data_IF_123208874409
#
_entry.id   IF_123208874409
#
_cell.length_a   1.000
_cell.length_b   1.000
_cell.length_c   1.000
_cell.angle_alpha   90.00
_cell.angle_beta   90.00
_cell.angle_gamma   90.00
#
_symmetry.space_group_name_H-M   'P 1'
#
loop_
_entity.id
_entity.type
_entity.pdbx_description
1 polymer ?
#
# COMPACT_ATOMS: atom_id res chain seq x y z
N UNK A 1 0.41 4.26 -18.90
CA UNK A 1 0.50 3.33 -17.94
C UNK A 1 0.30 2.45 -18.78
N UNK A 2 0.03 1.12 -18.19
CA UNK A 2 -0.40 -0.34 -18.32
C UNK A 2 -0.24 -1.01 -16.87
N UNK A 3 -1.00 -2.37 -17.04
CA UNK A 3 -1.14 -3.58 -16.36
C UNK A 3 -1.27 -4.48 -16.93
N UNK A 4 -0.82 -5.60 -16.57
CA UNK A 4 -0.85 -6.59 -17.34
C UNK A 4 -0.75 -7.84 -16.27
N UNK A 5 -1.59 -8.92 -16.41
CA UNK A 5 -1.33 -10.37 -15.61
C UNK A 5 0.16 -11.04 -15.99
N UNK A 6 0.68 -11.38 -15.02
CA UNK A 6 1.43 -12.70 -14.92
C UNK A 6 0.81 -13.93 -14.97
N UNK A 7 0.92 -14.66 -15.77
CA UNK A 7 0.42 -16.13 -16.04
C UNK A 7 1.72 -16.93 -15.34
N UNK A 8 1.77 -17.98 -14.64
CA UNK A 8 2.96 -18.94 -14.13
C UNK A 8 3.98 -19.43 -15.08
N UNK A 9 4.67 -19.22 -15.64
CA UNK A 9 5.48 -20.06 -16.14
C UNK A 9 6.11 -20.17 -14.78
N UNK A 10 7.25 -21.57 -15.14
CA UNK A 10 8.27 -21.59 -14.52
C UNK A 10 9.58 -20.48 -14.36
N UNK A 11 10.07 -20.68 -12.99
CA UNK A 11 10.79 -18.70 -13.22
C UNK A 11 12.24 -19.52 -14.33
N UNK A 12 12.69 -19.56 -15.56
CA UNK A 12 13.89 -19.48 -16.12
C UNK A 12 14.80 -18.66 -15.04
N UNK A 13 15.70 -18.54 -14.74
CA UNK A 13 17.00 -17.76 -14.16
C UNK A 13 17.71 -18.31 -13.28
N UNK A 14 18.82 -17.49 -13.09
CA UNK A 14 19.67 -17.71 -11.94
C UNK A 14 19.41 -16.40 -10.67
N UNK A 15 19.84 -16.61 -9.69
CA UNK A 15 19.67 -15.99 -8.99
C UNK A 15 21.01 -15.59 -7.53
N UNK A 16 21.60 -15.15 -7.54
CA UNK A 16 22.91 -14.98 -6.38
C UNK A 16 22.36 -15.31 -5.18
N UNK A 17 22.65 -16.32 -4.46
CA UNK A 17 22.64 -17.13 -3.13
C UNK A 17 22.62 -16.28 -2.24
N UNK A 18 23.56 -15.37 -2.10
CA UNK A 18 23.42 -14.49 -1.08
C UNK A 18 22.57 -13.54 -1.16
N UNK A 19 21.94 -12.93 -2.59
CA UNK A 19 20.86 -12.21 -2.11
C UNK A 19 19.79 -12.86 -1.80
N UNK A 20 19.17 -14.19 -2.23
CA UNK A 20 18.20 -14.90 -1.94
C UNK A 20 18.02 -15.00 -0.55
N UNK A 21 19.27 -15.11 0.36
CA UNK A 21 19.64 -15.48 1.30
C UNK A 21 19.01 -14.29 2.23
N UNK A 22 19.93 -13.22 1.73
CA UNK A 22 19.44 -11.86 2.49
C UNK A 22 17.64 -11.22 2.17
N UNK A 23 17.39 -11.70 1.21
CA UNK A 23 15.96 -11.53 1.27
C UNK A 23 14.90 -12.22 2.32
N UNK A 24 15.41 -13.70 2.46
CA UNK A 24 14.75 -14.77 3.45
C UNK A 24 14.81 -14.53 4.76
N UNK A 25 16.27 -13.62 5.22
CA UNK A 25 16.76 -13.04 6.67
C UNK A 25 15.71 -12.24 6.64
N UNK A 26 15.49 -11.45 5.92
CA UNK A 26 14.58 -10.28 5.98
C UNK A 26 13.14 -10.32 6.29
N UNK A 27 12.94 -11.58 5.78
CA UNK A 27 11.38 -11.94 6.60
C UNK A 27 10.97 -11.88 7.41
N UNK A 28 10.35 -10.51 8.02
CA UNK A 28 9.43 -11.23 9.53
C UNK A 28 10.91 -10.06 10.27
N UNK A 29 11.39 -9.63 10.08
CA UNK A 29 13.07 -8.90 10.25
C UNK A 29 12.09 -7.82 11.27
N UNK A 30 12.23 -6.97 12.47
CA UNK A 30 12.78 -6.49 13.67
C UNK A 30 12.59 -4.82 12.50
N UNK A 31 13.59 -5.01 12.47
CA UNK A 31 13.74 -3.84 11.27
C UNK A 31 12.98 -3.42 10.23
N UNK A 32 12.06 -2.73 10.27
CA UNK A 32 10.73 -2.15 9.36
C UNK A 32 11.22 -2.23 7.90
N UNK A 33 12.14 -1.57 7.54
CA UNK A 33 12.75 -1.49 5.87
C UNK A 33 13.79 -2.71 5.78
N UNK A 34 14.18 -3.61 6.32
CA UNK A 34 14.94 -4.76 6.02
C UNK A 34 14.61 -5.29 4.98
N UNK A 35 13.47 -5.37 4.82
CA UNK A 35 12.83 -6.20 3.60
C UNK A 35 12.76 -5.30 1.86
N UNK A 36 12.26 -4.26 2.18
CA UNK A 36 12.24 -3.48 1.02
C UNK A 36 13.62 -3.22 0.62
N UNK A 37 14.76 -2.61 1.51
CA UNK A 37 16.23 -3.18 1.25
C UNK A 37 16.50 -4.21 1.15
N UNK A 38 15.76 -5.17 1.32
CA UNK A 38 16.76 -6.91 0.93
C UNK A 38 15.95 -6.74 -0.79
N UNK A 39 14.83 -6.61 -1.03
CA UNK A 39 14.25 -6.13 -2.52
C UNK A 39 15.11 -5.63 -3.36
N UNK A 40 15.60 -4.53 -3.11
CA UNK A 40 16.40 -3.43 -3.96
C UNK A 40 17.70 -4.47 -4.06
N UNK A 41 18.44 -5.04 -3.01
CA UNK A 41 19.43 -5.73 -3.33
C UNK A 41 19.69 -6.87 -4.16
N UNK A 42 18.00 -7.43 -4.28
CA UNK A 42 18.05 -8.25 -4.66
C UNK A 42 17.85 -8.12 -6.43
N UNK A 43 16.90 -7.65 -6.53
CA UNK A 43 17.01 -6.30 -7.92
C UNK A 43 17.57 -5.80 -8.58
N UNK A 44 18.74 -5.05 -7.72
CA UNK A 44 19.83 -3.89 -8.39
C UNK A 44 20.94 -4.80 -9.41
N UNK A 45 20.89 -6.06 -9.71
CA UNK A 45 21.38 -6.05 -11.13
C UNK A 45 20.10 -6.74 -12.24
N UNK A 46 19.51 -6.37 -12.00
CA UNK A 46 18.31 -6.65 -13.03
C UNK A 46 17.85 -5.48 -13.87
N UNK A 47 17.90 -4.68 -13.20
CA UNK A 47 17.60 -3.13 -13.87
C UNK A 47 17.85 -2.17 -12.52
N UNK A 48 17.86 -0.50 -12.70
CA UNK A 48 18.46 0.61 -12.57
C UNK A 48 16.85 0.75 -11.03
N UNK A 49 17.20 0.04 -10.88
CA UNK A 49 16.05 0.80 -9.08
C UNK A 49 16.57 1.74 -8.44
N UNK A 50 16.19 2.47 -8.19
CA UNK A 50 16.63 3.44 -6.81
C UNK A 50 15.90 3.16 -5.62
N UNK A 51 14.94 2.63 -5.65
CA UNK A 51 13.39 3.07 -4.37
C UNK A 51 12.72 2.17 -4.45
N UNK A 52 12.59 1.51 -3.58
CA UNK A 52 11.29 0.21 -2.77
C UNK A 52 10.24 0.77 -2.28
N UNK A 53 9.21 0.74 -2.34
CA UNK A 53 7.79 0.49 -0.90
C UNK A 53 7.01 -0.66 -1.42
N UNK A 54 6.75 -0.29 0.04
CA UNK A 54 5.90 -1.99 0.35
C UNK A 54 4.38 -1.38 0.25
N UNK A 55 3.19 -1.55 -0.21
CA UNK A 55 1.99 -0.84 0.83
C UNK A 55 1.21 -1.87 0.68
N UNK A 56 0.17 -2.03 1.90
CA UNK A 56 -0.86 -2.42 2.17
C UNK A 56 -2.35 -2.06 1.88
N UNK A 57 -3.05 -2.00 0.83
CA UNK A 57 -4.26 -1.70 0.44
C UNK A 57 -5.13 -2.81 1.01
N UNK A 58 -6.23 -1.96 2.02
CA UNK A 58 -6.64 -2.95 3.07
C UNK A 58 -8.06 -2.17 2.89
N UNK A 59 -9.17 -2.67 2.52
CA UNK A 59 -10.41 -2.77 2.14
C UNK A 59 -11.32 -0.91 2.32
N UNK A 60 -11.49 -0.45 2.24
CA UNK A 60 -12.22 0.74 2.21
C UNK A 60 -10.73 1.84 2.84
N UNK A 61 -9.87 1.62 2.65
CA UNK A 61 -8.93 2.27 3.63
C UNK A 61 -7.77 2.92 3.20
N UNK A 62 -7.20 3.71 3.50
CA UNK A 62 -5.95 4.18 3.09
C UNK A 62 -4.94 3.31 3.43
N UNK A 63 -3.88 3.41 1.73
CA UNK A 63 -3.00 2.15 2.15
C UNK A 63 -1.87 2.19 2.81
N UNK A 64 -1.41 1.44 3.78
CA UNK A 64 -0.44 1.62 4.63
C UNK A 64 0.78 1.51 4.50
N UNK A 65 1.78 2.66 4.57
CA UNK A 65 3.47 1.78 4.45
C UNK A 65 3.56 1.03 5.40
N UNK A 66 4.33 -0.29 4.74
CA UNK A 66 4.69 -1.54 5.38
C UNK A 66 6.34 -1.25 5.61
N UNK A 67 6.78 -0.87 4.49
CA UNK A 67 8.16 -0.78 4.19
C UNK A 67 8.88 0.09 3.10
N UNK A 68 9.60 0.77 3.47
CA UNK A 68 10.36 1.84 2.65
C UNK A 68 12.17 1.65 2.18
N UNK A 69 12.63 1.73 1.36
CA UNK A 69 13.97 1.86 1.07
C UNK A 69 14.61 2.17 -0.05
N UNK A 70 15.72 3.41 0.10
CA UNK A 70 16.16 4.05 -0.68
C UNK A 70 17.41 3.92 -0.98
N UNK A 71 18.66 3.53 -1.82
CA UNK A 71 19.69 3.41 -2.02
C UNK A 71 20.34 4.74 -1.68
N UNK A 72 20.11 5.80 -1.40
CA UNK A 72 20.67 7.39 -1.19
C UNK A 72 20.15 7.24 0.34
N UNK A 73 19.73 6.17 1.24
CA UNK A 73 19.27 6.19 2.39
C UNK A 73 18.61 7.44 2.87
N UNK A 74 18.18 7.85 4.10
CA UNK A 74 17.32 8.89 4.88
C UNK A 74 15.77 8.47 4.98
N UNK A 75 14.90 9.09 5.96
CA UNK A 75 13.53 9.09 5.76
C UNK A 75 13.05 9.79 4.59
N UNK A 76 13.54 10.84 4.31
CA UNK A 76 12.66 11.34 3.03
C UNK A 76 11.39 10.25 1.93
N UNK A 77 11.85 9.54 1.89
CA UNK A 77 11.44 8.08 1.03
C UNK A 77 9.90 7.67 1.87
N UNK A 78 10.15 8.05 3.12
CA UNK A 78 8.68 7.68 4.20
C UNK A 78 8.44 8.75 4.46
N UNK A 79 8.40 9.89 4.46
CA UNK A 79 7.48 10.93 4.12
C UNK A 79 7.04 11.14 2.81
N UNK A 80 7.84 10.80 1.79
CA UNK A 80 6.86 10.58 0.46
C UNK A 80 5.67 9.48 0.38
N UNK A 81 5.61 8.30 0.81
CA UNK A 81 5.41 7.16 0.92
C UNK A 81 4.11 7.91 1.66
N UNK A 82 4.31 8.64 3.17
CA UNK A 82 3.41 8.73 3.85
C UNK A 82 2.26 10.26 3.04
N UNK A 83 2.38 11.18 2.83
CA UNK A 83 1.98 11.75 1.80
C UNK A 83 1.10 11.28 0.52
N UNK A 84 1.87 9.95 -0.12
CA UNK A 84 1.04 9.71 -0.67
C UNK A 84 -0.32 8.97 -0.27
N UNK A 85 0.14 7.88 0.83
CA UNK A 85 -0.98 7.19 1.14
C UNK A 85 -2.08 8.23 1.85
N UNK A 86 -2.03 9.38 2.04
CA UNK A 86 -2.84 10.29 3.17
C UNK A 86 -3.58 10.99 1.73
N UNK A 87 -2.87 11.64 0.83
CA UNK A 87 -3.34 12.47 -0.21
C UNK A 87 -3.67 11.83 -1.62
N UNK A 88 -2.54 11.45 -2.28
CA UNK A 88 -2.87 10.98 -3.94
C UNK A 88 -3.03 9.42 -4.21
N UNK A 89 -3.01 8.76 -3.42
CA UNK A 89 -3.40 7.33 -3.49
C UNK A 89 -4.80 6.90 -4.66
N UNK A 90 -5.98 7.80 -4.26
CA UNK A 90 -7.06 7.72 -4.68
C UNK A 90 -6.75 7.80 -6.55
N UNK A 91 -5.82 8.56 -6.67
CA UNK A 91 -5.36 9.06 -8.26
C UNK A 91 -4.28 8.31 -9.02
N UNK A 92 -3.83 7.07 -8.07
CA UNK A 92 -3.24 6.26 -8.39
C UNK A 92 -3.83 5.04 -9.49
N UNK A 93 -3.02 4.65 -10.33
CA UNK A 93 -3.49 3.35 -11.08
C UNK A 93 -3.64 2.21 -10.26
N UNK A 94 -2.82 2.09 -9.33
CA UNK A 94 -2.63 0.95 -8.48
C UNK A 94 -3.99 1.05 -8.30
N UNK A 95 -4.35 1.95 -7.20
CA UNK A 95 -5.99 1.91 -6.38
C UNK A 95 -7.20 1.77 -7.78
N UNK A 96 -7.24 1.58 -8.95
CA UNK A 96 -7.92 1.21 -9.86
C UNK A 96 -7.95 0.11 -10.33
N UNK A 97 -6.66 -0.82 -9.88
CA UNK A 97 -6.35 -2.31 -10.61
C UNK A 97 -7.24 -2.60 -8.69
N UNK A 98 -6.95 -2.22 -7.85
CA UNK A 98 -7.35 -2.85 -6.68
C UNK A 98 -8.60 -3.04 -6.61
N UNK A 99 -9.43 -2.04 -6.65
CA UNK A 99 -10.82 -1.67 -6.56
C UNK A 99 -11.49 -2.58 -7.54
N UNK A 100 -10.99 -2.89 -8.99
CA UNK A 100 -11.74 -3.30 -10.17
C UNK A 100 -11.54 -5.06 -10.36
N UNK A 101 -10.72 -5.47 -8.85
CA UNK A 101 -9.68 -6.51 -9.28
C UNK A 101 -11.40 -7.17 -8.83
N UNK A 102 -11.75 -8.79 -9.85
CA UNK A 102 -12.94 -9.47 -9.08
C UNK A 102 -12.29 -10.42 -7.93
N UNK A 103 -13.41 -10.80 -7.19
CA UNK A 103 -13.12 -11.98 -6.31
C UNK A 103 -12.53 -13.44 -6.85
N UNK A 104 -11.51 -13.40 -7.13
CA UNK A 104 -10.84 -14.71 -7.46
C UNK A 104 -10.18 -15.06 -6.12
N UNK A 105 -9.31 -16.32 -6.17
CA UNK A 105 -9.06 -17.07 -5.24
C UNK A 105 -7.52 -16.57 -4.50
N UNK A 106 -7.62 -15.95 -3.70
CA UNK A 106 -6.26 -15.84 -2.73
C UNK A 106 -5.31 -16.39 -3.38
N UNK A 107 -3.95 -16.01 -3.39
CA UNK A 107 -2.62 -16.98 -3.69
C UNK A 107 -1.95 -16.95 -4.83
N UNK A 108 -3.05 -16.55 -6.01
CA UNK A 108 -2.32 -17.11 -7.79
C UNK A 108 -2.57 -16.10 -8.53
N UNK A 109 -3.00 -14.69 -8.40
CA UNK A 109 -2.82 -13.85 -9.23
C UNK A 109 -2.33 -12.58 -9.04
N UNK A 110 -1.19 -12.54 -9.83
CA UNK A 110 0.07 -11.44 -9.63
C UNK A 110 -0.28 -10.29 -11.14
N UNK A 111 -0.50 -9.15 -10.46
CA UNK A 111 -0.52 -7.97 -11.71
C UNK A 111 0.42 -7.17 -11.52
N UNK A 112 1.09 -7.10 -12.69
CA UNK A 112 2.58 -5.75 -12.87
C UNK A 112 1.68 -4.89 -13.54
N UNK A 113 2.11 -3.47 -12.77
CA UNK A 113 1.98 -2.34 -13.42
C UNK A 113 2.76 -1.03 -13.73
N UNK A 114 2.89 -0.39 -14.41
CA UNK A 114 4.07 0.04 -15.14
C UNK A 114 3.37 1.63 -15.26
N UNK A 115 3.60 3.36 -14.54
CA UNK A 115 3.31 3.98 -14.70
C UNK A 115 4.62 5.18 -14.42
N UNK A 116 4.50 5.78 -15.79
CA UNK A 116 5.81 6.55 -16.06
C UNK A 116 5.15 7.87 -15.50
N UNK A 117 6.22 8.95 -15.09
CA UNK A 117 5.53 9.91 -14.74
C UNK A 117 4.90 11.09 -15.39
N UNK A 118 4.84 10.67 -16.68
CA UNK A 118 4.50 11.63 -17.93
C UNK A 118 2.73 10.80 -18.04
N UNK A 119 2.47 9.75 -17.50
CA UNK A 119 1.25 9.28 -17.15
C UNK A 119 0.21 10.09 -16.47
N UNK A 120 0.94 10.92 -15.48
CA UNK A 120 0.04 11.61 -13.64
C UNK A 120 0.06 12.91 -14.47
N UNK A 121 -1.85 12.99 -14.66
CA UNK A 121 -2.08 14.29 -15.24
C UNK A 121 -1.90 15.57 -14.17
N UNK A 122 -2.31 14.45 -12.79
CA UNK A 122 -2.54 15.60 -11.33
C UNK A 122 -1.42 16.07 -10.99
N UNK A 123 -1.31 17.27 -11.17
CA UNK A 123 0.34 18.15 -11.02
C UNK A 123 0.92 18.25 -9.59
N UNK A 124 0.05 18.30 -8.70
CA UNK A 124 0.61 17.92 -7.38
C UNK A 124 1.37 16.58 -6.97
N UNK A 125 0.54 15.46 -7.46
CA UNK A 125 0.70 14.23 -7.36
C UNK A 125 2.07 13.95 -7.63
N UNK A 126 2.03 14.39 -9.36
CA UNK A 126 3.33 14.49 -10.31
C UNK A 126 4.33 15.33 -9.05
N UNK A 127 4.39 16.44 -8.54
CA UNK A 127 5.14 16.81 -8.27
C UNK A 127 5.57 16.62 -7.01
N UNK A 128 5.17 15.96 -5.68
CA UNK A 128 5.43 14.95 -4.54
C UNK A 128 5.74 13.94 -4.67
N UNK A 129 5.66 13.07 -5.60
CA UNK A 129 5.34 11.66 -5.42
C UNK A 129 6.51 10.90 -6.57
N UNK A 130 6.47 12.24 -7.70
CA UNK A 130 7.56 11.92 -8.80
C UNK A 130 8.74 12.65 -9.10
N UNK A 131 8.20 14.31 -9.35
CA UNK A 131 9.04 14.99 -9.69
C UNK A 131 10.10 15.48 -8.31
N UNK A 132 9.76 15.14 -7.10
CA UNK A 132 10.64 15.83 -6.21
C UNK A 132 11.72 14.71 -5.32
N UNK A 133 11.35 13.19 -5.24
CA UNK A 133 11.63 12.02 -5.49
C UNK A 133 12.87 11.52 -6.29
N UNK A 134 12.73 12.69 -7.34
CA UNK A 134 13.26 12.64 -9.01
C UNK A 134 13.37 10.69 -9.68
N UNK A 135 11.90 10.37 -9.37
CA UNK A 135 11.23 9.16 -10.23
C UNK A 135 10.87 10.06 -11.24
N UNK A 136 11.18 9.18 -12.68
CA UNK A 136 11.29 8.75 -14.07
C UNK A 136 9.97 7.78 -14.05
N UNK A 137 9.75 6.80 -13.63
CA UNK A 137 9.06 5.55 -13.98
C UNK A 137 8.86 4.93 -12.83
N UNK A 138 7.86 3.69 -12.56
CA UNK A 138 7.46 2.86 -11.32
C UNK A 138 7.14 1.34 -12.35
N UNK A 139 7.25 0.18 -11.33
CA UNK A 139 6.66 -0.90 -11.76
C UNK A 139 6.35 -1.08 -10.21
N UNK A 140 5.15 -1.16 -10.22
CA UNK A 140 4.23 -2.35 -9.25
C UNK A 140 3.92 -4.02 -9.12
N UNK A 141 4.58 -4.43 -8.59
CA UNK A 141 3.89 -5.75 -8.57
C UNK A 141 2.64 -6.01 -7.63
N UNK A 142 1.66 -5.98 -7.86
CA UNK A 142 0.38 -6.44 -7.05
C UNK A 142 -0.19 -7.77 -6.59
N UNK A 143 -0.89 -8.13 -5.72
CA UNK A 143 -0.93 -9.33 -5.38
C UNK A 143 -1.83 -9.47 -4.13
N UNK A 144 -2.63 -10.60 -3.90
CA UNK A 144 -3.75 -10.40 -2.95
C UNK A 144 -3.49 -11.25 -1.83
N UNK A 145 -3.30 -10.84 -0.92
CA UNK A 145 -3.15 -11.39 0.32
C UNK A 145 -3.91 -11.66 1.02
N UNK A 146 -5.54 -11.56 1.23
CA UNK A 146 -6.36 -12.40 1.98
C UNK A 146 -7.58 -11.11 1.40
N UNK A 147 -8.75 -11.91 1.12
CA UNK A 147 -10.39 -10.93 0.41
C UNK A 147 -10.02 -9.93 1.14
N UNK A 148 -9.81 -9.40 1.41
CA UNK A 148 -9.82 -7.45 2.31
C UNK A 148 -8.41 -6.96 1.85
N UNK A 149 -7.01 -7.60 1.74
CA UNK A 149 -5.96 -7.15 1.84
C UNK A 149 -5.04 -7.01 0.47
N UNK A 150 -4.44 -6.19 -0.41
CA UNK A 150 -3.82 -6.26 -1.07
C UNK A 150 -2.23 -5.75 -0.93
N UNK A 151 -1.74 -6.23 -1.56
CA UNK A 151 -0.77 -5.80 -1.37
C UNK A 151 0.77 -5.53 -2.58
N UNK A 152 0.86 -4.03 -2.33
CA UNK A 152 1.89 -3.92 -3.72
C UNK A 152 3.31 -3.36 -3.27
N UNK A 153 4.31 -4.21 -4.37
CA UNK A 153 5.67 -4.00 -4.22
C UNK A 153 5.92 -2.75 -5.30
N UNK A 154 6.30 -1.67 -5.05
CA UNK A 154 6.64 -0.62 -5.77
C UNK A 154 7.91 -0.54 -6.19
N UNK A 155 8.60 -0.17 -6.96
CA UNK A 155 10.00 -0.22 -7.64
C UNK A 155 10.08 0.76 -8.17
N UNK A 156 10.96 2.07 -8.14
CA UNK A 156 10.89 3.16 -8.41
C UNK A 156 12.59 3.52 -9.46
N UNK A 157 12.56 3.94 -10.67
CA UNK A 157 13.56 4.47 -11.54
C UNK A 157 13.81 5.64 -11.38
N UNK A 158 15.04 6.21 -11.40
CA UNK A 158 15.74 7.30 -10.88
C UNK A 158 15.54 8.22 -12.28
N UNK A 159 15.47 9.58 -12.44
CA UNK A 159 15.24 9.88 -13.68
C UNK A 159 16.68 9.97 -14.79
N UNK A 160 17.55 9.68 -14.11
CA UNK A 160 18.59 9.65 -14.85
C UNK A 160 18.77 8.10 -15.77
N UNK A 161 17.96 7.70 -15.82
CA UNK A 161 17.78 6.28 -16.51
C UNK A 161 16.61 6.35 -17.18
N UNK A 162 16.05 7.00 -17.33
CA UNK A 162 14.51 7.08 -18.51
C UNK A 162 13.49 6.21 -17.55
N UNK A 163 12.86 5.65 -18.42
CA UNK A 163 11.69 4.37 -18.15
C UNK A 163 12.84 2.99 -18.31
N UNK A 164 11.99 1.99 -17.72
CA UNK A 164 12.18 0.83 -17.94
C UNK A 164 12.02 0.15 -19.22
N UNK A 165 12.97 -0.18 -19.90
CA UNK A 165 13.32 -1.00 -20.93
C UNK A 165 12.64 -2.55 -20.92
N UNK A 166 12.18 -3.06 -22.32
CA UNK A 166 11.50 -4.30 -22.49
C UNK A 166 12.61 -5.54 -21.82
N UNK A 167 13.47 -5.11 -22.37
CA UNK A 167 13.88 -6.70 -21.29
C UNK A 167 14.09 -6.28 -20.20
N UNK A 168 14.68 -5.51 -19.22
CA UNK A 168 14.46 -5.28 -17.59
C UNK A 168 13.37 -5.43 -17.59
N UNK A 169 12.36 -5.09 -18.52
CA UNK A 169 10.61 -5.91 -17.26
C UNK A 169 10.60 -6.74 -17.62
N UNK A 170 10.89 -7.99 -18.71
CA UNK A 170 10.69 -9.44 -18.86
C UNK A 170 12.02 -10.02 -17.88
N UNK A 171 13.44 -9.39 -17.14
CA UNK A 171 13.60 -10.01 -16.31
C UNK A 171 12.99 -9.67 -14.75
N UNK A 172 12.45 -8.44 -14.54
CA UNK A 172 11.67 -8.41 -13.30
C UNK A 172 10.45 -9.48 -13.61
N UNK A 173 9.76 -9.37 -14.29
CA UNK A 173 8.57 -10.64 -14.81
C UNK A 173 9.03 -12.00 -14.12
N UNK A 174 10.13 -12.05 -14.72
CA UNK A 174 10.44 -13.32 -14.10
C UNK A 174 10.74 -13.87 -12.15
N UNK A 175 11.43 -12.39 -11.76
CA UNK A 175 11.62 -12.41 -10.45
C UNK A 175 10.39 -11.93 -9.60
N UNK A 176 9.12 -11.38 -10.24
CA UNK A 176 8.06 -10.67 -9.86
C UNK A 176 7.55 -11.82 -8.82
N UNK A 177 7.55 -13.10 -9.13
CA UNK A 177 6.40 -14.40 -8.19
C UNK A 177 7.59 -14.23 -6.65
N UNK A 178 8.97 -14.66 -6.90
CA UNK A 178 9.58 -14.82 -5.58
C UNK A 178 9.60 -13.44 -4.87
N UNK A 179 9.56 -12.18 -5.68
CA UNK A 179 9.31 -11.11 -4.45
C UNK A 179 8.09 -10.74 -4.16
N UNK A 180 7.38 -11.37 -5.19
CA UNK A 180 5.85 -11.33 -3.94
C UNK A 180 5.68 -12.00 -3.28
N UNK A 181 5.56 -13.92 -3.25
CA UNK A 181 5.27 -14.51 -2.23
C UNK A 181 6.58 -14.00 -0.64
N UNK A 182 7.59 -13.54 -1.18
CA UNK A 182 8.32 -12.48 0.04
C UNK A 182 8.33 -11.68 0.58
N UNK A 183 7.12 -10.94 -0.34
CA UNK A 183 6.29 -9.64 0.52
C UNK A 183 4.72 -10.31 1.52
N UNK A 184 3.99 -11.41 0.81
CA UNK A 184 3.26 -12.08 1.25
C UNK A 184 3.99 -12.56 2.98
N UNK A 185 4.75 -13.32 2.51
CA UNK A 185 5.43 -13.85 4.00
C UNK A 185 5.57 -12.61 4.97
N UNK A 186 5.84 -11.99 4.34
CA UNK A 186 6.76 -10.45 5.29
C UNK A 186 5.57 -9.91 6.00
N UNK A 187 4.70 -10.02 5.09
CA UNK A 187 3.57 -9.05 5.54
C UNK A 187 2.75 -10.22 6.64
N UNK A 188 2.44 -11.46 6.79
CA UNK A 188 1.57 -12.57 7.31
C UNK A 188 2.79 -12.41 8.77
N UNK A 189 4.10 -12.39 8.88
CA UNK A 189 4.96 -12.04 9.90
C UNK A 189 4.82 -10.84 10.96
N UNK A 190 5.13 -9.67 9.99
CA UNK A 190 5.19 -8.65 10.30
C UNK A 190 4.57 -7.27 10.59
N UNK A 191 3.90 -7.66 8.93
CA UNK A 191 3.22 -6.23 8.41
C UNK A 191 1.29 -6.53 9.24
N UNK A 192 0.98 -7.57 9.87
CA UNK A 192 0.02 -7.58 10.79
C UNK A 192 -0.08 -6.93 12.21
N UNK A 193 1.49 -7.12 12.16
CA UNK A 193 1.98 -6.56 13.66
C UNK A 193 1.86 -5.47 13.85
N UNK A 194 2.07 -4.52 12.56
CA UNK A 194 2.70 -3.14 12.51
C UNK A 194 1.00 -2.46 12.44
N UNK A 195 -0.21 -2.98 12.54
CA UNK A 195 -1.14 -2.02 12.27
C UNK A 195 -1.97 -1.72 13.75
N UNK A 196 -1.80 -0.43 13.58
CA UNK A 196 -2.23 0.76 14.80
C UNK A 196 -3.72 0.07 15.31
N UNK A 197 -3.74 -0.14 16.47
CA UNK A 197 -5.66 -0.64 17.41
C UNK A 197 -6.26 0.17 16.52
N UNK A 198 -6.23 2.16 16.00
CA UNK A 198 -7.33 2.16 15.26
C UNK A 198 -8.11 1.87 13.81
N UNK A 199 -6.90 1.37 13.38
CA UNK A 199 -7.20 0.75 12.13
C UNK A 199 -7.28 -0.70 12.16
N UNK A 200 -7.36 -1.42 12.96
CA UNK A 200 -7.90 -3.24 13.83
C UNK A 200 -8.94 -2.09 13.98
N UNK A 201 -9.73 -1.25 14.67
CA UNK A 201 -10.60 -1.35 15.22
C UNK A 201 -11.89 -0.67 13.82
N UNK A 202 -10.93 0.18 12.59
CA UNK A 202 -11.97 0.54 11.53
C UNK A 202 -12.10 -0.93 10.54
N UNK A 203 -11.50 -1.52 10.62
CA UNK A 203 -11.44 -2.78 9.89
C UNK A 203 -12.51 -3.88 10.46
N UNK A 204 -12.79 -3.96 11.90
CA UNK A 204 -14.04 -4.62 12.29
C UNK A 204 -15.40 -4.17 11.89
N UNK A 205 -14.97 -2.57 11.77
CA UNK A 205 -16.35 -1.70 11.77
C UNK A 205 -16.48 -1.70 9.88
N UNK A 206 -15.74 -1.81 9.28
CA UNK A 206 -15.67 -2.16 8.36
C UNK A 206 -16.36 -3.63 7.77
N UNK A 207 -15.68 -4.97 8.42
CA UNK A 207 -16.69 -5.45 8.30
C UNK A 207 -17.84 -6.17 9.04
N UNK A 208 -18.11 -5.23 9.41
CA UNK A 208 -19.61 -5.25 10.39
C UNK A 208 -20.77 -4.44 9.81
N UNK A 209 -20.36 -3.43 9.10
CA UNK A 209 -21.18 -2.43 7.94
C UNK A 209 -20.42 -2.06 6.68
N UNK A 210 -20.06 -3.15 5.60
CA UNK A 210 -19.54 -2.96 4.63
C UNK A 210 -20.17 -1.74 3.95
N UNK A 211 -21.57 -1.32 4.41
CA UNK A 211 -22.28 -0.22 3.39
C UNK A 211 -21.65 1.18 3.61
N UNK A 212 -20.75 1.32 4.73
CA UNK A 212 -19.88 2.97 4.93
C UNK A 212 -19.12 3.38 3.98
N UNK A 213 -19.34 4.78 3.87
CA UNK A 213 -18.72 5.25 2.51
C UNK A 213 -17.43 5.56 2.74
N UNK A 214 -16.37 5.66 1.88
CA UNK A 214 -14.92 6.19 1.99
C UNK A 214 -14.99 7.68 3.33
N UNK A 215 -15.97 8.52 2.48
CA UNK A 215 -16.16 9.53 3.72
C UNK A 215 -16.74 9.18 5.24
N UNK A 216 -17.12 8.36 5.22
CA UNK A 216 -17.38 7.97 6.73
C UNK A 216 -16.47 7.10 7.45
N UNK A 217 -15.96 6.29 6.92
CA UNK A 217 -14.56 5.88 7.36
C UNK A 217 -13.74 6.84 7.11
N UNK A 218 -13.42 7.43 6.79
CA UNK A 218 -12.31 8.43 7.36
C UNK A 218 -12.52 9.27 8.07
N UNK A 219 -13.65 9.87 8.27
CA UNK A 219 -14.45 10.39 9.64
C UNK A 219 -13.97 9.60 10.99
N UNK A 220 -14.57 8.22 10.84
CA UNK A 220 -14.32 7.19 11.96
C UNK A 220 -13.12 6.98 12.24
N UNK A 221 -12.26 6.91 11.21
CA UNK A 221 -10.75 6.73 11.55
C UNK A 221 -10.16 7.83 12.46
N UNK A 222 -10.22 9.27 12.39
CA UNK A 222 -9.93 10.03 12.80
C UNK A 222 -10.60 10.73 14.52
N UNK A 223 -11.80 9.43 14.31
CA UNK A 223 -12.35 9.69 16.06
C UNK A 223 -11.37 8.78 16.66
N UNK A 224 -11.55 7.17 15.86
CA UNK A 224 -10.05 6.34 16.54
C UNK A 224 -8.86 6.73 16.87
N UNK A 225 -8.39 7.61 16.00
CA UNK A 225 -7.46 8.37 16.08
C UNK A 225 -7.37 9.11 17.18
N UNK A 226 -8.67 9.59 18.13
CA UNK A 226 -8.65 10.48 19.16
C UNK A 226 -8.53 12.21 18.58
N UNK A 227 -8.83 12.22 17.07
CA UNK A 227 -8.66 13.62 16.35
C UNK A 227 -9.88 14.28 16.92
N UNK A 228 -9.99 15.97 17.10
CA UNK A 228 -10.89 16.97 16.97
C UNK A 228 -11.93 16.80 15.80
N UNK A 229 -13.06 17.37 15.84
CA UNK A 229 -13.26 18.00 14.55
C UNK A 229 -12.93 18.52 13.68
N UNK A 230 -11.72 19.95 14.01
CA UNK A 230 -11.65 20.28 12.93
C UNK A 230 -10.48 19.57 13.06
N UNK A 231 -9.30 19.27 13.57
CA UNK A 231 -8.12 18.23 12.60
C UNK A 231 -8.68 17.44 11.83
N UNK A 232 -10.11 16.64 11.85
CA UNK A 232 -10.00 15.73 11.08
C UNK A 232 -10.91 16.57 9.90
N UNK A 233 -11.59 17.60 9.86
CA UNK A 233 -11.90 18.38 8.52
C UNK A 233 -10.71 18.65 7.68
N UNK A 234 -9.44 19.51 8.49
CA UNK A 234 -8.01 20.02 7.88
C UNK A 234 -7.62 18.29 7.27
N UNK A 235 -7.52 17.52 7.81
CA UNK A 235 -7.41 15.90 7.32
C UNK A 235 -7.52 15.25 6.15
N UNK A 236 -8.50 15.50 5.78
CA UNK A 236 -9.79 15.10 4.65
C UNK A 236 -10.24 16.02 3.70
N UNK A 237 -10.01 17.72 4.21
CA UNK A 237 -9.86 18.68 2.93
C UNK A 237 -11.60 18.96 2.68
N UNK A 238 -12.66 18.84 3.89
CA UNK A 238 -13.80 19.48 3.77
C UNK A 238 -13.68 20.07 5.19
N UNK A 239 -15.30 20.78 5.65
CA UNK A 239 -15.37 22.12 6.77
C UNK A 239 -15.68 20.78 7.92
N UNK A 240 -16.30 21.46 8.57
CA UNK A 240 -15.98 20.52 10.17
C UNK A 240 -17.42 20.12 10.14
N UNK A 241 -18.59 21.00 9.52
CA UNK A 241 -20.11 20.61 9.60
C UNK A 241 -20.04 19.66 8.49
N UNK A 242 -19.48 19.34 8.00
CA UNK A 242 -19.29 18.01 7.10
C UNK A 242 -18.85 16.68 7.82
N UNK A 243 -17.74 17.02 8.54
CA UNK A 243 -16.98 15.99 9.50
C UNK A 243 -18.32 15.67 10.49
N UNK A 244 -19.19 16.28 11.11
CA UNK A 244 -19.71 16.31 12.03
C UNK A 244 -21.59 15.36 10.89
N UNK A 245 -21.59 16.06 9.74
CA UNK A 245 -22.67 15.26 9.29
C UNK A 245 -22.32 13.55 8.81
N UNK A 246 -20.67 13.25 8.31
CA UNK A 246 -20.44 12.07 8.10
C UNK A 246 -20.73 11.48 9.34
N UNK A 247 -20.41 11.55 10.31
CA UNK A 247 -20.03 10.83 11.53
C UNK A 247 -21.77 10.51 12.45
N UNK A 248 -22.66 11.73 12.08
CA UNK A 248 -23.94 10.81 12.02
C UNK A 248 -24.48 10.10 11.47
N UNK A 249 -24.16 10.33 10.34
CA UNK A 249 -24.67 9.10 9.06
C UNK A 249 -23.94 7.95 9.41
N UNK A 250 -22.66 7.29 9.42
CA UNK A 250 -21.66 6.63 10.09
C UNK A 250 -22.21 5.94 11.61
N UNK A 251 -22.80 6.84 12.21
CA UNK A 251 -23.17 6.49 13.76
C UNK A 251 -24.68 5.74 12.81
N UNK A 252 -25.28 6.53 12.50
CA UNK A 252 -26.74 5.48 12.12
C UNK A 252 -26.65 4.24 11.49
N UNK A 253 -25.77 4.28 10.43
CA UNK A 253 -25.69 3.37 9.85
C UNK A 253 -24.64 1.94 10.49
N UNK A 254 -24.25 2.14 11.40
CA UNK A 254 -23.40 1.06 12.86
C UNK A 254 -24.62 0.88 13.96
N UNK A 255 -26.16 2.05 13.81
CA UNK A 255 -26.89 1.31 14.85
C UNK A 255 -26.78 2.22 16.34
N UNK A 256 -25.65 3.00 16.21
CA UNK A 256 -25.10 3.77 17.57
C UNK A 256 -25.62 5.15 17.41
N UNK A 257 -24.99 5.65 19.08
CA UNK A 257 -25.45 7.07 19.23
C UNK A 257 -24.28 7.63 19.49
N UNK A 258 -23.18 6.92 19.91
CA UNK A 258 -22.43 8.17 20.91
C UNK A 258 -21.06 7.70 20.41
N UNK A 259 -19.43 8.15 20.96
CA UNK A 259 -17.85 7.38 20.86
C UNK A 259 -18.33 6.10 21.81
N UNK A 260 -18.59 6.54 22.66
CA UNK A 260 -18.48 5.00 23.77
C UNK A 260 -18.92 4.26 22.88
N UNK A 261 -19.93 3.91 22.32
CA UNK A 261 -20.87 2.88 21.67
C UNK A 261 -19.58 2.33 20.26
N UNK A 262 -18.96 3.50 19.78
CA UNK A 262 -18.42 3.00 18.90
C UNK A 262 -16.93 2.38 19.15
N UNK A 263 -16.39 2.41 20.28
CA UNK A 263 -15.00 1.90 20.79
C UNK A 263 -15.71 0.64 21.79
N UNK A 264 -16.50 0.79 22.35
CA UNK A 264 -17.95 -0.77 22.38
C UNK A 264 -17.83 -1.57 21.15
N UNK A 265 -18.65 -1.66 20.23
CA UNK A 265 -18.68 -2.24 18.98
C UNK A 265 -17.46 -2.77 18.57
N UNK A 266 -16.16 -2.02 18.25
CA UNK A 266 -14.63 -2.67 17.88
C UNK A 266 -13.97 -3.50 18.69
N UNK A 267 -14.65 -3.34 20.27
CA UNK A 267 -14.14 -4.62 21.31
C UNK A 267 -15.23 -5.62 21.38
N UNK A 268 -16.30 -5.68 21.23
CA UNK A 268 -16.86 -6.55 21.41
C UNK A 268 -16.86 -7.83 20.51
N UNK A 269 -16.32 -7.22 19.03
CA UNK A 269 -16.65 -8.09 17.99
C UNK A 269 -15.08 -8.89 18.45
N UNK A 270 -14.96 -8.98 19.04
CA UNK A 270 -13.51 -9.90 19.75
C UNK A 270 -14.11 -11.51 19.96
N UNK A 271 -13.53 -12.49 19.03
CA UNK A 271 -14.07 -13.60 19.48
C UNK A 271 -13.31 -14.14 20.52
N UNK A 272 -14.24 -14.73 21.20
CA UNK A 272 -13.34 -15.51 22.94
C UNK A 272 -12.10 -16.59 22.41
#
# INVERSE_FOLDING_TARGET
MRAWYLDRPPPVGTLDLNRATGLVAALGAAETNAFAAAVLRLLGDVAAISQCTVFAYEAGLRPRTVAVADYRGGAYLREVADIYARRFYALDGNQQIVAEASPRKPGTSLTMHQQAIDDIKHEAYRAACYSGPNVSDRIALLSRQSEDVWLSVNLYRDRQYGVFRQDEIARLETLAPLVVHAAQQHYALSGQRQASIPQLMLARLLRHCPALSKRELDVLRGVLEGHTTNEIAELIGVKASSVTTYQKRAYRRLGISSQRQLFALCLNSLPA
#
